data_IF_563856851887
#
_entry.id   IF_563856851887
#
_cell.length_a   1.000
_cell.length_b   1.000
_cell.length_c   1.000
_cell.angle_alpha   90.00
_cell.angle_beta   90.00
_cell.angle_gamma   90.00
#
_symmetry.space_group_name_H-M   'P 1'
#
loop_
_entity.id
_entity.type
_entity.pdbx_description
1 polymer ?
#
# COMPACT_ATOMS: atom_id res chain seq x y z
N UNK A 1 -41.04 51.21 27.71
CA UNK A 1 -39.59 51.24 27.70
C UNK A 1 -38.49 49.78 28.20
N UNK A 2 -38.35 49.98 29.46
CA UNK A 2 -38.73 48.16 30.13
C UNK A 2 -38.64 47.17 29.22
N UNK A 3 -39.88 46.78 29.64
CA UNK A 3 -41.06 45.50 28.70
C UNK A 3 -40.37 45.18 26.52
N UNK A 4 -39.81 46.27 26.21
CA UNK A 4 -39.72 46.35 25.13
C UNK A 4 -38.00 46.34 24.52
N UNK A 5 -37.17 46.34 26.07
CA UNK A 5 -35.83 46.17 25.60
C UNK A 5 -36.09 44.90 26.19
N UNK A 6 -36.57 44.02 27.36
CA UNK A 6 -36.53 43.05 27.38
C UNK A 6 -36.93 41.84 26.23
N UNK A 7 -37.92 42.21 25.40
CA UNK A 7 -38.40 41.42 24.33
C UNK A 7 -36.85 41.55 23.43
N UNK A 8 -36.36 42.66 22.96
CA UNK A 8 -35.51 42.65 22.13
C UNK A 8 -33.99 41.88 22.68
N UNK A 9 -33.93 41.82 23.73
CA UNK A 9 -32.87 41.28 24.53
C UNK A 9 -33.03 39.69 24.50
N UNK A 10 -34.66 39.35 24.51
CA UNK A 10 -34.76 37.47 24.47
C UNK A 10 -34.34 37.00 22.95
N UNK A 11 -35.06 37.91 21.85
CA UNK A 11 -35.05 37.86 20.38
C UNK A 11 -33.68 38.09 19.78
N UNK A 12 -32.55 38.57 20.42
CA UNK A 12 -31.70 39.11 20.18
C UNK A 12 -30.70 37.33 20.56
N UNK A 13 -30.68 37.05 21.88
CA UNK A 13 -30.17 35.96 22.43
C UNK A 13 -30.87 34.39 21.92
N UNK A 14 -31.96 34.35 20.87
CA UNK A 14 -32.17 33.36 20.63
C UNK A 14 -31.57 33.18 19.70
N UNK A 15 -31.78 34.21 18.84
CA UNK A 15 -30.71 34.59 17.27
C UNK A 15 -29.41 33.91 17.48
N UNK A 16 -28.68 34.33 18.57
CA UNK A 16 -27.32 34.15 19.27
C UNK A 16 -27.37 32.38 19.03
N UNK A 17 -28.10 31.93 19.85
CA UNK A 17 -28.67 30.65 19.88
C UNK A 17 -28.67 29.64 18.83
N UNK A 18 -29.65 30.00 18.34
CA UNK A 18 -29.42 29.15 17.10
C UNK A 18 -29.00 29.61 15.70
N UNK A 19 -27.73 30.71 15.71
CA UNK A 19 -26.90 30.77 14.89
C UNK A 19 -25.61 29.76 15.49
N UNK A 20 -25.15 29.69 16.62
CA UNK A 20 -24.33 28.98 16.92
C UNK A 20 -24.86 27.46 16.84
N UNK A 21 -26.22 26.92 17.15
CA UNK A 21 -26.64 25.59 16.73
C UNK A 21 -26.57 25.15 15.43
N UNK A 22 -26.72 25.74 14.77
CA UNK A 22 -26.64 25.90 12.95
C UNK A 22 -25.09 25.60 12.76
N UNK A 23 -24.31 26.93 13.10
CA UNK A 23 -22.20 26.76 13.08
C UNK A 23 -22.16 25.64 13.68
N UNK A 24 -22.44 25.11 14.76
CA UNK A 24 -22.15 23.49 15.31
C UNK A 24 -22.35 22.18 14.31
N UNK A 25 -23.95 22.50 13.95
CA UNK A 25 -23.83 21.52 13.11
C UNK A 25 -23.45 21.51 11.73
N UNK A 26 -23.29 22.32 10.89
CA UNK A 26 -22.33 22.06 9.90
C UNK A 26 -21.09 22.24 9.19
N UNK A 27 -20.67 22.60 10.83
CA UNK A 27 -19.05 22.10 11.29
C UNK A 27 -18.86 20.22 11.38
N UNK A 28 -19.84 19.86 11.51
CA UNK A 28 -19.88 18.39 11.76
C UNK A 28 -19.12 17.72 10.39
N UNK A 29 -18.49 16.77 10.78
CA UNK A 29 -17.56 15.79 9.53
C UNK A 29 -18.76 15.03 8.98
N UNK A 30 -19.71 14.76 9.73
CA UNK A 30 -20.29 13.80 8.78
C UNK A 30 -21.34 14.45 8.07
N UNK A 31 -21.39 16.14 7.83
CA UNK A 31 -22.23 17.12 7.40
C UNK A 31 -21.25 16.67 5.72
N UNK A 32 -19.94 16.97 5.68
CA UNK A 32 -18.89 17.15 4.92
C UNK A 32 -18.61 15.77 3.92
N UNK A 33 -18.71 14.70 5.09
CA UNK A 33 -18.74 13.15 4.73
C UNK A 33 -20.07 12.64 3.15
N UNK A 34 -21.04 13.23 3.63
CA UNK A 34 -22.27 13.42 2.74
C UNK A 34 -21.95 13.85 1.07
N UNK A 35 -20.91 14.86 0.96
CA UNK A 35 -20.91 15.06 0.27
C UNK A 35 -19.61 14.35 -0.42
N UNK A 36 -18.50 14.12 0.17
CA UNK A 36 -17.30 13.70 -0.31
C UNK A 36 -16.72 12.63 -0.05
N UNK A 37 -17.89 11.12 0.79
CA UNK A 37 -17.88 9.94 0.73
C UNK A 37 -17.17 9.30 -0.22
N UNK A 38 -17.48 8.97 -1.39
CA UNK A 38 -16.52 8.47 -2.74
C UNK A 38 -14.94 8.09 -2.42
N UNK A 39 -14.68 9.78 -2.29
CA UNK A 39 -13.02 10.48 -2.04
C UNK A 39 -12.17 9.79 -0.70
N UNK A 40 -12.93 9.87 0.46
CA UNK A 40 -12.35 9.63 1.88
C UNK A 40 -12.49 8.67 2.43
N UNK A 41 -11.79 7.29 2.40
CA UNK A 41 -12.10 6.20 3.68
C UNK A 41 -12.41 6.80 4.85
N UNK A 42 -12.72 7.98 5.78
CA UNK A 42 -12.49 8.48 6.76
C UNK A 42 -13.93 7.97 7.37
N UNK A 43 -13.10 7.99 8.78
CA UNK A 43 -13.78 7.88 9.94
C UNK A 43 -14.49 9.53 10.36
N UNK A 44 -15.69 9.32 10.76
CA UNK A 44 -16.79 10.17 11.29
C UNK A 44 -15.53 11.43 12.18
N UNK A 45 -14.85 11.62 12.42
CA UNK A 45 -13.39 11.79 13.49
C UNK A 45 -12.48 12.81 13.06
N UNK A 46 -12.87 13.25 11.83
CA UNK A 46 -11.87 14.36 11.83
C UNK A 46 -10.40 14.13 10.96
N UNK A 47 -9.34 15.09 11.16
CA UNK A 47 -7.82 14.82 11.13
C UNK A 47 -7.45 13.41 12.40
N UNK A 48 -6.81 12.46 11.68
CA UNK A 48 -6.36 11.48 12.51
C UNK A 48 -5.03 11.50 12.85
N UNK A 49 -4.52 12.87 12.97
CA UNK A 49 -3.24 13.10 13.98
C UNK A 49 -3.54 13.91 15.47
N UNK A 50 -2.76 13.02 16.33
CA UNK A 50 -3.05 13.06 17.46
C UNK A 50 -2.98 14.87 18.21
N UNK A 51 -2.15 15.57 17.83
CA UNK A 51 -2.30 16.86 17.92
C UNK A 51 -3.08 17.57 17.73
N UNK A 52 -4.12 17.49 16.51
CA UNK A 52 -5.28 17.81 16.17
C UNK A 52 -6.30 17.21 16.67
N UNK A 53 -6.67 15.85 17.02
CA UNK A 53 -7.59 15.43 17.60
C UNK A 53 -7.80 15.66 19.34
N UNK A 54 -6.36 16.12 19.87
CA UNK A 54 -6.40 16.59 21.36
C UNK A 54 -6.67 18.24 21.12
N UNK A 55 -6.55 18.67 20.13
CA UNK A 55 -7.06 20.45 20.09
C UNK A 55 -8.72 20.70 19.73
N UNK A 56 -9.36 19.55 19.23
CA UNK A 56 -10.89 19.35 18.46
C UNK A 56 -10.51 20.62 17.16
N UNK A 57 -9.25 20.18 16.25
CA UNK A 57 -9.81 20.58 15.23
C UNK A 57 -10.94 20.07 13.89
N UNK A 58 -11.47 21.08 14.09
CA UNK A 58 -12.89 20.58 12.66
C UNK A 58 -12.25 20.44 11.13
N UNK A 59 -12.83 20.22 10.42
CA UNK A 59 -12.41 20.22 8.84
C UNK A 59 -12.91 21.99 8.51
N UNK A 60 -13.51 22.39 9.18
CA UNK A 60 -14.07 23.93 8.53
C UNK A 60 -12.53 24.43 9.30
N UNK A 61 -11.97 24.31 10.06
CA UNK A 61 -10.81 25.22 11.10
C UNK A 61 -9.36 24.73 9.99
N UNK A 62 -8.87 24.14 8.84
CA UNK A 62 -8.22 23.30 7.98
C UNK A 62 -8.86 23.71 6.58
N UNK A 63 -10.21 23.62 6.51
CA UNK A 63 -10.92 24.47 4.98
C UNK A 63 -11.22 25.63 5.27
N UNK A 64 -10.73 26.74 5.40
CA UNK A 64 -11.27 28.22 5.82
C UNK A 64 -9.98 29.06 5.34
N UNK A 65 -9.77 30.45 5.09
CA UNK A 65 -8.59 31.33 4.97
C UNK A 65 -8.75 31.61 6.66
N UNK A 66 -8.29 32.43 6.14
CA UNK A 66 -7.26 33.21 7.48
C UNK A 66 -8.49 34.16 8.30
N UNK A 67 -8.60 34.41 9.64
CA UNK A 67 -9.57 34.91 10.24
C UNK A 67 -10.68 34.60 10.57
N UNK A 68 -12.11 35.14 11.04
CA UNK A 68 -13.39 35.02 11.10
C UNK A 68 -14.10 35.53 10.09
N UNK A 69 -13.87 36.10 9.20
CA UNK A 69 -14.68 36.56 8.14
C UNK A 69 -14.50 35.25 7.20
N UNK A 70 -13.39 35.02 6.60
CA UNK A 70 -12.76 33.45 5.98
C UNK A 70 -13.87 32.48 6.27
N UNK A 71 -13.39 32.66 7.65
CA UNK A 71 -14.29 31.34 8.24
C UNK A 71 -16.12 31.41 7.95
N UNK A 72 -16.89 32.79 8.30
CA UNK A 72 -17.95 32.57 8.12
C UNK A 72 -18.43 32.30 6.61
N UNK A 73 -17.48 33.18 5.36
CA UNK A 73 -17.85 32.89 4.06
C UNK A 73 -18.00 31.16 3.56
N UNK A 74 -16.85 30.27 4.27
CA UNK A 74 -17.00 29.23 4.65
C UNK A 74 -18.10 28.10 4.63
N UNK A 75 -18.04 28.68 5.84
CA UNK A 75 -19.51 28.31 6.27
C UNK A 75 -20.81 28.74 5.49
N UNK A 76 -20.94 29.56 5.13
CA UNK A 76 -21.99 30.12 4.16
C UNK A 76 -21.43 29.03 3.03
N UNK A 77 -21.17 29.10 2.41
CA UNK A 77 -20.50 27.84 1.00
C UNK A 77 -21.33 26.42 1.62
N UNK A 78 -20.63 26.28 3.08
CA UNK A 78 -20.93 24.79 3.31
C UNK A 78 -22.74 24.83 3.67
N UNK A 79 -22.88 25.90 4.22
CA UNK A 79 -24.36 25.48 4.73
C UNK A 79 -25.18 25.68 3.01
N UNK A 80 -25.12 26.78 2.40
CA UNK A 80 -25.80 26.49 0.79
C UNK A 80 -25.64 25.33 0.07
N UNK A 81 -24.33 24.54 0.06
CA UNK A 81 -24.46 23.00 -0.50
C UNK A 81 -25.03 21.93 0.23
N UNK A 82 -25.14 22.45 1.08
CA UNK A 82 -26.01 21.72 2.13
C UNK A 82 -27.66 21.47 2.13
N UNK A 83 -27.58 22.66 1.67
CA UNK A 83 -29.51 23.34 1.51
C UNK A 83 -29.77 22.83 -0.36
N UNK A 84 -29.15 22.53 -0.71
CA UNK A 84 -29.30 22.35 -2.15
C UNK A 84 -28.59 20.80 -2.66
N UNK A 85 -28.25 20.52 -1.88
CA UNK A 85 -27.88 18.95 -1.74
C UNK A 85 -29.51 17.58 -1.16
N UNK A 86 -30.16 18.51 -0.03
CA UNK A 86 -31.10 18.32 0.43
C UNK A 86 -31.90 18.16 -0.26
N UNK A 87 -32.05 19.36 -0.87
CA UNK A 87 -33.07 19.43 -1.94
C UNK A 87 -32.77 19.21 -3.12
N UNK A 88 -32.40 18.31 -3.34
CA UNK A 88 -32.30 17.53 -4.68
C UNK A 88 -33.48 16.27 -5.37
N UNK A 89 -33.73 15.92 -4.12
CA UNK A 89 -34.78 14.64 -4.49
C UNK A 89 -36.17 15.58 -5.40
N UNK A 90 -36.49 16.43 -4.38
CA UNK A 90 -37.50 17.91 -5.00
C UNK A 90 -37.70 18.49 -6.06
N UNK A 91 -36.52 19.03 -6.38
CA UNK A 91 -35.84 19.70 -7.56
C UNK A 91 -35.61 19.16 -8.45
N UNK A 92 -35.08 17.49 -8.71
CA UNK A 92 -34.97 16.52 -9.50
C UNK A 92 -36.88 16.00 -9.89
N UNK A 93 -37.29 15.79 -8.93
CA UNK A 93 -39.44 15.92 -9.11
C UNK A 93 -40.16 16.74 -9.38
N UNK A 94 -39.33 18.59 -8.99
CA UNK A 94 -40.22 19.51 -9.55
C UNK A 94 -39.67 19.78 -11.07
N UNK A 95 -38.53 19.77 -11.38
CA UNK A 95 -38.20 20.58 -13.04
C UNK A 95 -37.92 18.75 -14.10
N UNK A 96 -38.28 17.68 -13.53
CA UNK A 96 -37.96 16.17 -13.82
C UNK A 96 -36.59 16.27 -14.83
N UNK A 97 -35.63 16.53 -13.65
CA UNK A 97 -34.27 17.27 -14.07
C UNK A 97 -33.66 15.79 -13.19
N UNK A 98 -32.13 16.04 -13.95
CA UNK A 98 -30.94 15.33 -13.42
C UNK A 98 -30.02 15.89 -12.78
N UNK A 99 -30.63 17.04 -11.82
CA UNK A 99 -29.66 17.41 -11.19
C UNK A 99 -28.88 16.94 -10.11
N UNK A 100 -27.31 16.98 -10.82
CA UNK A 100 -25.86 16.11 -9.53
C UNK A 100 -25.18 17.84 -9.12
N UNK A 101 -24.88 17.71 -8.00
CA UNK A 101 -24.10 19.02 -7.33
C UNK A 101 -22.39 18.59 -7.48
N UNK A 102 -22.35 17.53 -8.41
CA UNK A 102 -20.97 17.83 -8.60
C UNK A 102 -20.86 18.20 -10.45
N UNK A 103 -21.88 18.36 -11.00
CA UNK A 103 -21.37 18.61 -12.09
C UNK A 103 -21.97 20.45 -12.56
N UNK A 104 -22.42 21.17 -11.43
CA UNK A 104 -22.61 22.38 -11.70
C UNK A 104 -21.43 23.51 -11.10
N UNK A 105 -20.69 22.46 -10.65
CA UNK A 105 -19.93 23.49 -9.46
C UNK A 105 -18.41 24.08 -10.08
N UNK A 106 -18.92 24.23 -11.49
CA UNK A 106 -17.87 25.87 -11.98
C UNK A 106 -17.87 26.77 -10.88
N UNK A 107 -17.95 26.69 -9.74
CA UNK A 107 -18.40 28.23 -8.75
C UNK A 107 -17.43 28.14 -8.38
N UNK A 108 -16.62 29.69 -8.52
CA UNK A 108 -15.55 30.11 -8.09
C UNK A 108 -15.30 30.37 -6.18
N UNK A 109 -16.68 30.30 -5.91
CA UNK A 109 -16.81 30.06 -4.37
C UNK A 109 -15.87 28.73 -3.48
N UNK A 110 -16.28 27.50 -4.11
CA UNK A 110 -15.45 26.65 -3.51
C UNK A 110 -14.01 26.49 -3.36
N UNK A 111 -13.21 27.77 -4.11
CA UNK A 111 -12.04 28.05 -3.80
C UNK A 111 -11.82 28.19 -2.20
N UNK A 112 -12.78 28.93 -1.47
CA UNK A 112 -12.75 28.75 -0.17
C UNK A 112 -12.72 27.95 0.69
N UNK A 113 -12.91 26.58 0.65
CA UNK A 113 -12.79 25.57 0.92
C UNK A 113 -11.21 25.23 0.82
N UNK A 114 -9.97 25.70 0.11
CA UNK A 114 -8.96 25.02 -0.22
C UNK A 114 -8.36 25.00 1.04
N UNK A 115 -7.25 23.88 1.62
CA UNK A 115 -6.98 23.76 2.96
C UNK A 115 -5.78 24.92 3.17
N UNK A 116 -5.85 24.97 4.34
CA UNK A 116 -4.71 26.35 4.17
C UNK A 116 -3.98 25.75 6.25
N UNK A 117 -3.28 24.99 6.10
CA UNK A 117 -2.08 24.64 7.00
C UNK A 117 -1.26 26.35 7.83
N UNK A 118 -0.98 27.13 6.75
CA UNK A 118 -0.22 27.90 7.32
C UNK A 118 -0.96 28.93 8.69
N UNK A 119 -1.81 28.52 8.71
CA UNK A 119 -2.83 29.58 9.92
C UNK A 119 -2.45 28.57 11.01
N UNK A 120 -2.03 27.75 11.53
CA UNK A 120 -1.66 26.95 12.68
C UNK A 120 -0.27 26.48 12.54
N UNK A 121 0.68 26.36 11.40
CA UNK A 121 1.93 25.87 11.14
C UNK A 121 2.63 27.58 10.12
N UNK A 122 3.34 28.45 11.30
CA UNK A 122 3.68 29.48 10.49
C UNK A 122 4.95 28.76 10.07
N UNK A 123 5.31 29.50 8.48
CA UNK A 123 5.77 29.13 7.81
C UNK A 123 7.83 29.77 8.56
N UNK A 124 7.48 30.49 9.63
CA UNK A 124 8.76 30.55 10.59
C UNK A 124 9.26 29.60 11.32
N UNK A 125 8.36 28.75 11.74
CA UNK A 125 8.92 27.52 12.60
C UNK A 125 8.44 26.36 11.60
N UNK A 126 9.07 26.22 10.30
CA UNK A 126 9.03 25.27 9.53
C UNK A 126 10.61 25.38 8.95
N UNK A 127 11.24 24.81 10.20
CA UNK A 127 12.98 24.73 10.01
C UNK A 127 13.27 23.58 9.17
N UNK A 128 13.63 23.45 7.79
CA UNK A 128 14.03 22.55 7.06
C UNK A 128 14.17 23.37 5.62
N UNK A 129 15.22 22.27 4.46
CA UNK A 129 15.10 22.25 3.24
C UNK A 129 14.40 22.62 2.11
N UNK A 130 12.76 21.63 2.68
CA UNK A 130 11.86 21.35 1.65
C UNK A 130 10.96 21.97 2.20
N UNK A 131 10.45 23.18 2.91
CA UNK A 131 9.37 23.75 3.13
C UNK A 131 9.10 25.16 2.36
N UNK A 132 10.25 25.04 1.44
CA UNK A 132 10.65 26.77 0.81
C UNK A 132 9.58 27.13 0.01
N UNK A 133 8.22 26.57 -0.33
CA UNK A 133 7.15 26.97 -0.53
C UNK A 133 6.01 26.35 -0.17
N UNK A 134 4.81 26.99 0.98
CA UNK A 134 4.06 26.57 1.74
C UNK A 134 3.04 26.12 0.58
N UNK A 135 2.72 26.06 -0.29
CA UNK A 135 1.62 25.85 -1.64
C UNK A 135 1.40 24.00 -1.39
N UNK A 136 2.31 23.22 -0.78
CA UNK A 136 2.35 21.76 -1.28
C UNK A 136 2.63 20.68 -0.54
N UNK A 137 1.88 21.34 0.97
CA UNK A 137 2.24 20.22 2.51
C UNK A 137 1.32 19.22 2.14
N UNK A 138 0.49 19.48 1.52
CA UNK A 138 -0.09 17.69 1.05
C UNK A 138 0.33 16.49 0.34
N UNK A 139 1.91 17.03 -0.09
CA UNK A 139 2.38 16.32 -1.12
C UNK A 139 3.29 15.28 -0.27
N UNK A 140 3.11 15.78 0.91
CA UNK A 140 4.16 15.01 2.11
C UNK A 140 3.39 14.64 3.07
N UNK A 141 2.69 15.86 3.57
CA UNK A 141 1.58 15.39 4.50
C UNK A 141 0.26 15.14 4.23
N UNK A 142 -0.12 13.58 4.65
CA UNK A 142 -0.92 12.89 3.96
C UNK A 142 -2.12 13.60 5.19
N UNK A 143 -2.86 14.63 5.10
CA UNK A 143 -3.75 14.95 6.27
C UNK A 143 -5.05 14.24 6.01
N UNK A 144 -5.34 12.97 4.80
CA UNK A 144 -6.65 12.32 4.98
C UNK A 144 -6.29 11.26 4.68
N UNK A 145 -5.00 10.74 4.88
CA UNK A 145 -4.77 8.89 4.72
C UNK A 145 -3.92 8.38 5.62
N UNK A 146 -4.24 7.27 5.74
CA UNK A 146 -3.53 6.05 6.99
C UNK A 146 -1.76 5.99 6.44
N UNK A 147 -1.43 6.34 5.60
CA UNK A 147 -0.20 6.20 5.30
C UNK A 147 0.53 7.46 5.73
N UNK A 148 0.80 7.12 7.04
CA UNK A 148 2.06 7.42 7.81
C UNK A 148 3.23 7.64 7.34
N UNK A 149 3.74 8.30 5.91
CA UNK A 149 4.89 8.33 5.93
C UNK A 149 6.16 8.67 7.46
N UNK A 150 6.82 7.61 7.87
CA UNK A 150 7.79 7.54 8.82
C UNK A 150 8.68 8.92 8.23
N UNK A 151 8.72 9.68 8.29
CA UNK A 151 10.05 10.72 7.84
C UNK A 151 10.97 9.91 8.71
N UNK A 152 11.30 9.48 10.07
CA UNK A 152 12.41 8.94 10.71
C UNK A 152 12.97 7.92 9.79
N UNK A 153 11.97 7.14 9.23
CA UNK A 153 12.33 5.96 8.21
C UNK A 153 12.63 6.41 7.22
N UNK A 154 12.26 7.85 6.38
CA UNK A 154 12.45 8.31 5.02
C UNK A 154 14.05 8.50 5.32
N UNK A 155 14.91 7.90 4.68
CA UNK A 155 16.27 8.41 4.99
C UNK A 155 16.92 7.38 5.94
N UNK A 156 16.67 6.63 6.24
CA UNK A 156 17.11 5.22 6.88
C UNK A 156 17.76 4.45 6.18
N UNK A 157 19.11 4.70 5.75
CA UNK A 157 19.84 3.82 5.15
C UNK A 157 20.89 4.43 3.89
N UNK A 158 20.31 4.00 2.79
CA UNK A 158 21.52 4.42 1.39
C UNK A 158 20.45 5.68 0.94
N UNK A 159 19.29 6.10 1.12
CA UNK A 159 18.73 7.66 0.67
C UNK A 159 19.03 8.64 2.18
N UNK A 160 20.00 8.16 2.95
CA UNK A 160 19.71 9.28 4.14
C UNK A 160 20.07 10.65 3.51
N UNK A 161 21.19 10.40 2.92
CA UNK A 161 21.95 11.30 2.31
C UNK A 161 21.75 11.75 0.66
N UNK A 162 20.51 11.78 0.45
CA UNK A 162 19.85 11.42 -0.91
C UNK A 162 18.70 12.83 -0.39
N UNK A 163 19.07 14.44 -0.79
CA UNK A 163 18.46 15.13 -0.97
C UNK A 163 16.88 15.11 -1.75
N UNK A 164 15.36 15.37 -0.80
CA UNK A 164 14.12 14.65 -1.50
C UNK A 164 14.42 15.33 -3.11
N UNK A 165 14.84 16.63 -3.20
CA UNK A 165 14.89 17.44 -4.41
C UNK A 165 15.10 16.69 -5.76
N UNK A 166 16.61 15.82 -5.21
CA UNK A 166 17.25 14.76 -5.95
C UNK A 166 16.01 13.85 -6.43
N UNK A 167 15.17 13.67 -6.02
CA UNK A 167 14.50 12.16 -6.45
C UNK A 167 12.57 13.28 -7.09
N UNK A 168 12.36 14.45 -5.92
CA UNK A 168 11.24 15.16 -6.55
C UNK A 168 11.33 15.78 -7.33
N UNK A 169 12.51 16.70 -7.58
CA UNK A 169 12.35 17.75 -7.94
C UNK A 169 12.56 19.20 -7.31
N UNK A 170 12.57 20.27 -8.11
CA UNK A 170 12.49 21.87 -7.02
C UNK A 170 10.84 21.90 -7.94
N UNK A 171 10.20 21.75 -8.63
CA UNK A 171 9.22 21.93 -9.05
C UNK A 171 7.69 21.92 -8.24
N UNK A 172 6.73 22.57 -8.78
CA UNK A 172 5.63 21.48 -8.60
C UNK A 172 5.03 20.49 -9.32
N UNK A 173 5.50 20.01 -10.24
CA UNK A 173 5.40 18.56 -11.15
C UNK A 173 6.82 18.02 -10.33
N UNK A 174 6.28 16.43 -9.42
CA UNK A 174 6.73 15.70 -9.24
C UNK A 174 7.04 14.67 -10.20
N UNK A 175 8.53 14.50 -10.89
CA UNK A 175 8.65 14.11 -11.91
C UNK A 175 9.52 13.11 -11.02
N UNK A 176 9.29 11.78 -10.70
CA UNK A 176 10.39 10.94 -9.90
C UNK A 176 11.56 10.42 -10.72
N UNK A 177 12.96 10.44 -10.95
CA UNK A 177 14.21 9.70 -12.23
C UNK A 177 13.86 8.31 -12.28
N UNK A 178 14.00 7.90 -12.97
CA UNK A 178 14.19 6.71 -13.54
C UNK A 178 15.25 6.17 -12.03
N UNK A 179 15.19 4.95 -11.48
CA UNK A 179 15.97 3.94 -10.36
C UNK A 179 16.97 4.06 -11.27
N UNK A 180 17.79 3.83 -12.54
CA UNK A 180 18.80 3.23 -13.39
C UNK A 180 19.57 4.29 -13.35
N UNK A 181 18.78 5.27 -13.14
CA UNK A 181 20.00 6.78 -12.96
C UNK A 181 21.11 6.49 -11.90
N UNK A 182 20.41 6.13 -10.86
CA UNK A 182 21.35 5.61 -9.41
C UNK A 182 21.93 4.33 -9.21
N UNK A 183 20.85 3.68 -9.73
CA UNK A 183 20.69 2.11 -8.85
C UNK A 183 21.45 1.44 -9.92
N UNK A 184 22.10 0.22 -10.04
CA UNK A 184 22.52 -0.86 -11.25
C UNK A 184 21.11 -1.94 -11.02
N UNK A 185 20.25 -2.35 -11.63
CA UNK A 185 19.72 -3.83 -11.97
C UNK A 185 20.32 -4.92 -11.62
N UNK A 186 19.28 -5.38 -10.98
CA UNK A 186 19.90 -6.74 -10.33
C UNK A 186 20.34 -7.79 -11.15
N UNK A 187 20.12 -7.72 -12.60
CA UNK A 187 20.23 -8.54 -13.62
C UNK A 187 20.94 -7.55 -14.46
N UNK A 188 22.11 -7.82 -14.77
CA UNK A 188 23.34 -7.41 -15.62
C UNK A 188 22.72 -6.91 -17.24
N UNK A 189 23.27 -5.88 -17.08
CA UNK A 189 22.69 -4.73 -18.24
C UNK A 189 21.33 -4.62 -18.94
N UNK A 190 20.79 -5.08 -17.76
CA UNK A 190 18.83 -4.79 -17.88
C UNK A 190 18.79 -3.28 -17.81
N UNK A 191 18.24 -2.99 -18.74
CA UNK A 191 17.06 -1.45 -18.67
C UNK A 191 15.91 -1.86 -17.61
N UNK A 192 15.42 -1.44 -16.91
CA UNK A 192 14.09 -1.62 -16.34
C UNK A 192 13.53 -0.26 -15.86
N UNK A 193 12.66 -0.40 -15.90
CA UNK A 193 11.54 0.89 -15.73
C UNK A 193 11.54 0.66 -14.00
N UNK A 194 10.89 1.87 -13.61
CA UNK A 194 10.82 2.09 -11.61
C UNK A 194 10.15 0.71 -11.68
N UNK A 195 8.22 0.53 -12.52
CA UNK A 195 7.98 -0.20 -11.97
C UNK A 195 8.70 -1.76 -11.68
N UNK A 196 9.46 -2.40 -12.23
CA UNK A 196 10.13 -3.60 -12.14
C UNK A 196 11.06 -3.37 -10.96
N UNK A 197 11.18 -2.20 -10.79
CA UNK A 197 11.88 -2.00 -9.11
C UNK A 197 10.79 -1.87 -7.86
N UNK A 198 9.67 -0.84 -8.13
CA UNK A 198 9.02 -1.38 -7.16
C UNK A 198 7.92 -2.64 -7.22
N UNK A 199 8.16 -3.35 -7.91
CA UNK A 199 7.46 -4.34 -7.88
C UNK A 199 8.39 -5.63 -6.77
N UNK A 200 9.45 -5.55 -6.37
CA UNK A 200 9.85 -6.01 -5.48
C UNK A 200 10.19 -4.94 -4.54
N UNK A 201 10.63 -3.63 -4.61
CA UNK A 201 10.80 -2.97 -3.24
C UNK A 201 10.10 -1.33 -3.22
N UNK A 202 8.49 -2.02 -2.91
CA UNK A 202 7.27 -1.43 -3.09
C UNK A 202 7.42 0.27 -2.08
N UNK A 203 8.49 0.58 -1.36
CA UNK A 203 8.67 2.26 -1.19
C UNK A 203 10.08 2.37 -1.16
N UNK A 204 10.27 3.39 -2.05
CA UNK A 204 11.37 3.75 -2.74
C UNK A 204 12.00 4.94 -1.67
N UNK A 205 11.60 5.09 -0.44
CA UNK A 205 12.23 6.01 0.60
C UNK A 205 12.52 5.08 1.80
N UNK A 206 12.35 3.35 1.20
CA UNK A 206 12.99 2.34 2.13
C UNK A 206 13.32 1.44 1.80
N UNK A 207 14.05 1.48 0.33
CA UNK A 207 14.18 0.11 -0.50
C UNK A 207 14.25 -1.14 -0.39
N UNK A 208 15.22 -0.92 0.69
CA UNK A 208 15.87 -2.35 1.85
C UNK A 208 15.09 -3.12 1.81
N UNK A 209 14.31 -2.79 2.68
CA UNK A 209 13.76 -2.77 4.48
C UNK A 209 11.90 -3.06 3.59
N UNK A 210 11.78 -2.39 2.32
CA UNK A 210 10.31 -2.58 1.34
C UNK A 210 9.81 -4.01 0.38
N UNK A 211 11.31 -4.68 0.72
CA UNK A 211 11.18 -5.73 0.04
C UNK A 211 9.75 -6.61 0.14
N UNK A 212 8.79 -6.69 -0.39
CA UNK A 212 7.77 -7.64 -0.98
C UNK A 212 7.64 -8.23 -2.19
N UNK A 213 7.30 -9.44 -2.68
CA UNK A 213 6.57 -9.60 -3.69
C UNK A 213 5.15 -9.02 -4.19
N UNK A 214 4.76 -8.46 -5.00
CA UNK A 214 3.35 -7.86 -5.99
C UNK A 214 2.81 -9.45 -5.81
N UNK A 215 3.33 -10.47 -5.93
CA UNK A 215 2.49 -11.67 -6.38
C UNK A 215 2.90 -12.50 -8.20
N UNK A 216 2.99 -11.24 -9.33
CA UNK A 216 3.14 -11.56 -10.37
C UNK A 216 4.36 -11.57 -11.01
N UNK A 217 5.14 -11.51 -10.38
CA UNK A 217 6.21 -11.69 -10.91
C UNK A 217 7.38 -12.76 -11.94
N UNK A 218 7.84 -12.38 -13.10
CA UNK A 218 8.22 -13.03 -13.83
C UNK A 218 9.55 -13.93 -13.44
N UNK A 219 9.70 -15.26 -13.72
CA UNK A 219 10.59 -15.74 -13.12
C UNK A 219 11.68 -15.38 -13.55
N UNK A 220 11.98 -15.10 -14.55
CA UNK A 220 13.09 -14.54 -15.14
C UNK A 220 13.89 -13.40 -14.58
N UNK A 221 13.28 -12.59 -13.70
CA UNK A 221 13.51 -11.30 -12.18
C UNK A 221 14.42 -12.13 -11.12
N UNK A 222 13.91 -13.69 -10.60
CA UNK A 222 14.23 -14.25 -9.84
C UNK A 222 15.92 -14.80 -10.37
N UNK A 223 15.94 -14.96 -11.85
CA UNK A 223 17.42 -15.70 -12.63
C UNK A 223 18.63 -14.98 -12.24
N UNK A 224 18.46 -13.33 -11.76
CA UNK A 224 19.14 -12.66 -11.67
C UNK A 224 20.12 -12.73 -10.30
N UNK A 225 19.54 -13.01 -9.45
CA UNK A 225 20.33 -13.43 -8.08
C UNK A 225 20.39 -15.06 -7.99
N UNK A 226 19.44 -15.85 -8.18
CA UNK A 226 19.21 -17.40 -8.68
C UNK A 226 19.08 -17.95 -10.05
N UNK A 227 20.36 -17.91 -10.50
CA UNK A 227 20.46 -18.34 -11.91
C UNK A 227 20.40 -19.31 -11.95
N UNK A 228 20.97 -20.56 -10.78
CA UNK A 228 20.73 -22.46 -10.91
C UNK A 228 20.04 -22.59 -10.60
N UNK A 229 18.82 -21.91 -9.76
CA UNK A 229 17.43 -22.42 -9.70
C UNK A 229 16.35 -22.10 -10.39
N UNK A 230 16.41 -20.93 -10.53
CA UNK A 230 15.98 -20.63 -12.62
C UNK A 230 16.23 -21.91 -13.55
N UNK A 231 17.50 -21.81 -13.91
CA UNK A 231 17.80 -22.78 -15.24
C UNK A 231 17.50 -24.30 -14.91
N UNK A 232 17.37 -24.69 -13.46
CA UNK A 232 17.10 -26.38 -12.58
C UNK A 232 15.25 -26.05 -13.33
N UNK A 233 14.69 -25.45 -12.48
CA UNK A 233 13.18 -25.43 -13.16
C UNK A 233 12.85 -25.30 -14.10
N UNK A 234 13.65 -24.49 -15.38
CA UNK A 234 13.24 -24.03 -16.71
C UNK A 234 13.87 -25.15 -17.62
N UNK A 235 14.80 -25.85 -17.15
CA UNK A 235 15.24 -26.91 -18.28
C UNK A 235 14.65 -28.16 -17.58
N UNK A 236 15.18 -28.84 -16.80
CA UNK A 236 13.98 -30.04 -16.42
C UNK A 236 12.57 -30.07 -16.27
N UNK A 237 12.02 -29.50 -16.70
CA UNK A 237 10.65 -29.46 -16.37
C UNK A 237 9.96 -29.48 -15.40
N UNK A 238 9.01 -30.40 -15.64
CA UNK A 238 7.84 -30.78 -14.48
C UNK A 238 6.74 -29.67 -14.45
N UNK A 239 5.26 -30.28 -13.77
CA UNK A 239 4.22 -29.34 -13.14
C UNK A 239 4.81 -27.73 -12.87
N UNK A 240 5.49 -28.08 -12.11
CA UNK A 240 6.21 -27.04 -11.31
C UNK A 240 6.41 -25.39 -11.67
N UNK A 241 7.28 -26.16 -12.81
CA UNK A 241 7.43 -24.69 -14.44
C UNK A 241 6.17 -24.21 -15.13
N UNK A 242 5.35 -24.77 -14.75
CA UNK A 242 4.26 -24.08 -15.19
C UNK A 242 3.30 -23.08 -14.12
N UNK A 243 4.33 -22.90 -13.34
CA UNK A 243 3.77 -21.78 -12.49
C UNK A 243 4.43 -20.25 -12.61
N UNK A 244 3.19 -19.45 -12.52
CA UNK A 244 3.46 -18.16 -13.21
C UNK A 244 4.63 -18.00 -12.89
N UNK A 245 4.89 -17.78 -11.67
CA UNK A 245 6.29 -17.28 -10.55
C UNK A 245 6.67 -18.27 -9.89
N UNK A 246 7.79 -17.76 -9.69
CA UNK A 246 9.06 -18.16 -8.50
C UNK A 246 7.84 -18.16 -7.01
N UNK A 247 6.89 -16.94 -6.79
CA UNK A 247 6.42 -16.70 -5.92
C UNK A 247 5.39 -17.45 -5.46
N UNK A 248 4.70 -17.92 -6.41
CA UNK A 248 3.63 -19.50 -6.48
C UNK A 248 4.42 -20.09 -5.38
N UNK A 249 5.74 -20.64 -4.79
CA UNK A 249 6.24 -20.89 -3.73
C UNK A 249 6.96 -20.23 -2.24
N UNK A 250 7.77 -19.40 -3.22
CA UNK A 250 8.25 -18.35 -2.06
C UNK A 250 7.44 -17.01 -2.30
N UNK A 251 6.68 -16.85 -0.79
CA UNK A 251 5.83 -16.15 -0.90
C UNK A 251 6.32 -14.50 -0.50
N UNK A 252 7.18 -15.06 0.23
CA UNK A 252 8.61 -13.46 0.75
C UNK A 252 9.99 -13.80 0.09
N UNK A 253 10.86 -13.11 0.12
CA UNK A 253 12.08 -13.47 0.10
C UNK A 253 13.04 -14.28 0.64
N UNK A 254 13.62 -15.22 0.56
CA UNK A 254 13.93 -16.03 1.90
C UNK A 254 12.83 -16.87 2.78
N UNK A 255 11.75 -17.12 1.75
CA UNK A 255 10.50 -17.54 2.72
C UNK A 255 10.47 -18.62 1.68
N UNK A 256 10.06 -20.10 1.97
CA UNK A 256 9.77 -20.72 1.00
C UNK A 256 8.04 -21.36 2.29
N UNK A 257 7.35 -21.89 1.25
CA UNK A 257 5.92 -22.49 1.70
C UNK A 257 6.47 -24.17 1.57
N UNK A 258 5.92 -24.81 2.02
CA UNK A 258 5.72 -26.15 2.84
C UNK A 258 4.81 -27.11 1.46
N UNK A 259 5.80 -27.99 1.37
CA UNK A 259 4.76 -28.91 0.11
C UNK A 259 3.62 -29.55 0.04
N UNK A 260 3.35 -29.71 1.21
CA UNK A 260 2.08 -30.01 2.11
C UNK A 260 0.59 -28.91 1.53
N UNK A 261 1.27 -27.57 1.60
CA UNK A 261 0.14 -26.43 1.02
C UNK A 261 -0.54 -26.29 -0.17
N UNK A 262 0.29 -27.78 -1.17
CA UNK A 262 -0.33 -27.68 -2.45
C UNK A 262 -0.68 -29.10 -3.05
N UNK A 263 0.38 -30.00 -2.36
CA UNK A 263 0.01 -31.33 -2.37
C UNK A 263 -0.58 -32.17 -1.62
N UNK A 264 -1.54 -31.90 -0.75
CA UNK A 264 -1.96 -32.06 0.31
C UNK A 264 -1.92 -33.61 1.26
N UNK A 265 -2.50 -33.92 1.68
CA UNK A 265 -2.76 -35.14 2.35
C UNK A 265 -3.78 -36.05 1.55
N UNK A 266 -3.39 -37.47 1.14
CA UNK A 266 -3.80 -38.10 0.14
C UNK A 266 -5.32 -38.85 0.23
N UNK A 267 -6.10 -38.28 0.83
CA UNK A 267 -7.90 -38.55 1.28
C UNK A 267 -8.40 -38.15 0.00
N UNK A 268 -8.07 -37.23 -0.92
CA UNK A 268 -9.13 -36.58 -1.65
C UNK A 268 -8.78 -37.30 -2.96
N UNK A 269 -9.87 -37.48 -4.02
CA UNK A 269 -9.35 -38.62 -4.80
C UNK A 269 -8.93 -37.58 -6.41
N UNK A 270 -8.55 -36.23 -6.04
CA UNK A 270 -8.06 -35.70 -7.20
C UNK A 270 -6.24 -35.65 -7.35
N UNK A 271 -6.07 -35.55 -5.77
CA UNK A 271 -4.72 -35.88 -5.35
C UNK A 271 -3.90 -37.13 -5.37
N UNK A 272 -5.20 -38.10 -5.22
CA UNK A 272 -4.92 -39.42 -5.83
C UNK A 272 -4.50 -39.83 -6.87
N UNK A 273 -5.32 -39.07 -8.16
CA UNK A 273 -5.87 -39.40 -9.51
C UNK A 273 -4.40 -38.56 -10.23
N UNK A 274 -4.12 -37.56 -9.57
CA UNK A 274 -3.13 -36.52 -10.38
C UNK A 274 -1.35 -36.99 -9.87
N UNK A 275 -1.26 -37.00 -8.58
CA UNK A 275 -0.14 -37.66 -7.85
C UNK A 275 -0.35 -38.72 -7.55
N UNK A 276 0.03 -39.92 -8.42
CA UNK A 276 -0.20 -41.25 -8.43
C UNK A 276 0.70 -41.94 -7.20
N UNK A 277 2.27 -41.29 -7.12
CA UNK A 277 2.97 -41.64 -6.14
C UNK A 277 2.78 -41.49 -4.94
N UNK A 278 1.65 -40.55 -4.34
CA UNK A 278 0.68 -40.68 -3.15
C UNK A 278 -0.02 -41.29 -3.10
N UNK A 279 -0.81 -42.28 -3.78
CA UNK A 279 -1.89 -43.09 -3.37
C UNK A 279 -1.76 -43.83 -2.07
N UNK A 280 -0.94 -43.55 -1.48
CA UNK A 280 -0.58 -44.59 -0.02
C UNK A 280 1.02 -44.13 0.43
N UNK A 281 1.43 -42.70 0.67
CA UNK A 281 2.63 -42.79 0.11
C UNK A 281 3.90 -41.88 1.31
N UNK A 282 2.92 -41.30 1.94
CA UNK A 282 4.06 -40.50 3.44
C UNK A 282 4.94 -41.30 3.91
N UNK A 283 4.19 -43.05 4.38
CA UNK A 283 5.16 -44.04 4.67
C UNK A 283 6.13 -44.64 4.01
N UNK A 284 5.57 -44.61 2.65
CA UNK A 284 6.84 -45.37 1.56
C UNK A 284 8.14 -44.70 1.68
N UNK A 285 7.77 -42.81 1.79
CA UNK A 285 9.16 -42.47 1.55
C UNK A 285 9.93 -42.12 2.94
N UNK A 286 9.21 -41.74 3.36
CA UNK A 286 9.25 -41.86 4.79
C UNK A 286 9.64 -42.87 5.86
N UNK A 287 9.86 -43.70 5.17
CA UNK A 287 10.65 -45.56 5.73
C UNK A 287 11.71 -44.98 5.14
N UNK A 288 12.25 -44.10 4.31
CA UNK A 288 13.84 -44.29 3.75
C UNK A 288 14.06 -42.69 3.83
N UNK A 289 13.96 -41.79 3.95
CA UNK A 289 14.16 -40.24 3.61
C UNK A 289 13.13 -39.35 5.08
N UNK A 290 13.96 -38.29 5.31
CA UNK A 290 13.31 -37.44 6.19
C UNK A 290 12.40 -36.36 5.80
N UNK A 291 13.06 -35.91 4.44
CA UNK A 291 12.52 -34.47 3.56
C UNK A 291 11.91 -35.53 2.13
N UNK A 292 11.46 -34.58 1.67
CA UNK A 292 10.51 -34.89 0.50
C UNK A 292 11.97 -34.66 -0.51
N UNK A 293 12.52 -33.42 -0.10
CA UNK A 293 13.86 -32.97 -1.21
C UNK A 293 14.74 -33.88 -1.42
N UNK A 294 14.89 -35.04 -0.07
CA UNK A 294 15.90 -36.06 -0.17
C UNK A 294 15.87 -36.92 -1.88
N UNK A 295 14.44 -36.93 -2.23
CA UNK A 295 14.27 -37.58 -3.10
C UNK A 295 13.76 -37.08 -4.49
N UNK A 296 13.52 -35.95 -4.33
CA UNK A 296 13.55 -34.88 -5.87
C UNK A 296 13.77 -33.63 -5.22
N UNK A 297 14.05 -32.50 -5.81
CA UNK A 297 14.29 -31.05 -5.93
C UNK A 297 12.62 -30.71 -6.06
N UNK A 298 12.46 -29.22 -5.54
CA UNK A 298 10.92 -28.78 -6.20
C UNK A 298 11.45 -27.84 -6.87
N UNK A 299 12.47 -27.02 -7.77
CA UNK A 299 13.21 -26.27 -9.11
C UNK A 299 14.05 -27.62 -9.76
N UNK A 300 13.94 -28.97 -9.53
CA UNK A 300 14.36 -30.02 -10.28
C UNK A 300 13.53 -31.27 -9.95
N UNK A 301 11.98 -31.15 -10.51
CA UNK A 301 11.25 -32.62 -9.46
C UNK A 301 11.73 -33.74 -10.52
N UNK A 302 12.31 -34.09 -11.43
CA UNK A 302 12.64 -35.16 -12.21
C UNK A 302 13.81 -35.06 -12.19
N UNK A 303 15.13 -34.25 -12.19
CA UNK A 303 16.38 -34.80 -11.81
C UNK A 303 16.90 -35.44 -13.24
N UNK A 304 16.92 -36.32 -13.92
CA UNK A 304 16.68 -37.37 -15.06
C UNK A 304 16.32 -38.67 -14.54
N UNK A 305 15.67 -38.89 -13.59
CA UNK A 305 15.43 -40.18 -12.87
C UNK A 305 13.71 -40.15 -13.37
N UNK A 306 13.82 -41.84 -13.99
CA UNK A 306 12.17 -41.85 -14.34
C UNK A 306 11.34 -42.03 -12.97
N UNK A 307 10.00 -42.00 -13.01
CA UNK A 307 9.11 -42.02 -12.20
C UNK A 307 9.10 -43.04 -11.56
N UNK A 308 9.30 -43.70 -10.15
CA UNK A 308 9.05 -44.74 -9.64
C UNK A 308 8.07 -45.28 -9.62
N UNK A 309 7.76 -45.91 -10.42
CA UNK A 309 6.74 -46.94 -10.42
C UNK A 309 6.60 -48.43 -9.17
N UNK A 310 7.78 -48.42 -8.33
CA UNK A 310 7.25 -49.39 -7.48
C UNK A 310 8.30 -49.31 -6.32
N UNK A 311 7.89 -49.86 -4.99
CA UNK A 311 8.50 -49.84 -3.83
C UNK A 311 9.92 -49.67 -4.24
N UNK A 312 10.51 -51.18 -4.83
CA UNK A 312 12.17 -51.45 -4.98
C UNK A 312 12.73 -50.17 -5.76
N UNK A 313 11.97 -49.78 -7.21
CA UNK A 313 12.49 -48.33 -7.25
C UNK A 313 13.06 -47.37 -6.26
N UNK A 314 11.70 -46.80 -5.63
CA UNK A 314 12.02 -45.86 -4.10
C UNK A 314 13.19 -45.95 -3.79
N UNK A 315 12.96 -47.38 -2.85
CA UNK A 315 14.16 -47.72 -2.34
C UNK A 315 15.67 -47.79 -2.85
N UNK A 316 15.88 -47.71 -4.20
CA UNK A 316 16.99 -47.89 -4.45
C UNK A 316 17.29 -46.29 -5.01
N UNK A 317 16.36 -45.56 -5.47
CA UNK A 317 16.82 -43.85 -5.53
C UNK A 317 17.27 -43.40 -4.06
N UNK A 318 15.98 -43.49 -2.95
CA UNK A 318 16.41 -43.59 -1.52
C UNK A 318 17.81 -43.35 -0.96
N UNK A 319 18.55 -44.69 -1.51
CA UNK A 319 19.93 -45.29 -1.77
C UNK A 319 21.01 -44.44 -2.04
N UNK A 320 20.44 -44.52 -2.81
CA UNK A 320 21.49 -43.80 -4.22
C UNK A 320 21.73 -42.03 -3.94
N UNK A 321 20.26 -41.37 -3.17
CA UNK A 321 20.38 -40.15 -2.98
C UNK A 321 21.07 -39.87 -1.35
N UNK A 322 20.90 -40.68 -0.33
CA UNK A 322 21.44 -40.95 0.24
C UNK A 322 23.12 -41.10 0.84
N UNK A 323 23.62 -41.68 -0.28
CA UNK A 323 24.99 -41.56 -0.62
C UNK A 323 25.46 -39.80 -0.88
N UNK A 324 24.97 -39.45 -1.95
CA UNK A 324 24.77 -37.72 -2.44
C UNK A 324 24.94 -36.87 -0.95
N UNK A 325 23.88 -37.25 -0.41
CA UNK A 325 23.80 -36.10 0.49
C UNK A 325 25.04 -36.36 2.11
N UNK A 326 25.65 -37.10 1.93
CA UNK A 326 26.73 -37.10 2.69
C UNK A 326 28.26 -36.28 2.51
N UNK A 327 27.97 -36.32 1.56
CA UNK A 327 29.18 -35.40 0.57
C UNK A 327 28.60 -33.65 1.43
N UNK A 328 29.82 -33.02 1.05
CA UNK A 328 29.32 -31.43 1.90
C UNK A 328 29.17 -30.74 0.56
N UNK A 329 27.73 -30.00 0.77
CA UNK A 329 27.09 -29.07 -0.21
C UNK A 329 27.68 -28.00 -0.16
N UNK A 330 28.82 -27.62 -1.07
CA UNK A 330 29.44 -25.86 -1.50
C UNK A 330 28.30 -24.81 -1.26
N UNK A 331 28.18 -24.63 0.09
CA UNK A 331 27.02 -23.66 0.32
C UNK A 331 28.09 -22.22 -0.38
N UNK A 332 27.54 -21.39 -1.38
CA UNK A 332 28.34 -20.23 -2.04
C UNK A 332 28.34 -19.49 -0.46
N UNK A 333 29.83 -18.91 -0.20
CA UNK A 333 30.02 -18.48 1.28
C UNK A 333 28.99 -16.76 0.80
N UNK A 334 28.16 -16.45 2.28
CA UNK A 334 27.45 -15.36 2.13
C UNK A 334 28.51 -14.18 1.88
N UNK A 335 28.66 -13.35 1.01
CA UNK A 335 29.42 -12.53 1.14
C UNK A 335 29.20 -11.35 2.27
N UNK A 336 30.17 -10.69 3.42
CA UNK A 336 29.77 -10.51 3.94
C UNK A 336 29.22 -9.17 3.79
N UNK A 337 28.45 -8.50 4.59
CA UNK A 337 27.51 -7.44 4.66
C UNK A 337 28.80 -6.10 4.62
N UNK A 338 29.03 -5.28 3.41
CA UNK A 338 30.20 -4.29 3.76
C UNK A 338 29.62 -3.43 5.02
N UNK A 339 28.59 -3.28 5.46
CA UNK A 339 28.27 -2.22 6.59
C UNK A 339 27.56 -3.15 7.90
N UNK A 340 27.96 -4.29 7.80
CA UNK A 340 28.15 -5.18 9.75
C UNK A 340 29.22 -4.59 9.82
#
# INVERSE_FOLDING_TARGET
MKKFLLLVIILTGLAVYSSIQVISYISKPAVCIDCHGSKYNATAKGSILPSHTNSSITCIDCHSGNGIQARIDTLNVVAGAKILNESKPVINQLFQANFSFVNSSNNTRFSLLKENCVKCHPESDLKGQMHANNTTCNLCHFAHTKQNINFEAIGIQTHKNVKCTACHGTGTDIQIPSCTQCHEPHVKDATWGNDVCLGCHKNAHIPTRSMTFSGNEPKELCKGCHPSEYQNLTTNGGKHNLLPSCTSCHPAHGVIMECLDCHGDTTDEFNAKHYPHHQNACTLCHRYVAKCTACHNPHNPFSGLPRPATDQQIAEIAKQRAQILTAPTPHPARTPNPDE
#
